data_IF_276449399848
#
_entry.id   IF_276449399848
#
_cell.length_a   1.000
_cell.length_b   1.000
_cell.length_c   1.000
_cell.angle_alpha   90.00
_cell.angle_beta   90.00
_cell.angle_gamma   90.00
#
_symmetry.space_group_name_H-M   'P 1'
#
loop_
_entity.id
_entity.type
_entity.pdbx_description
1 polymer ?
#
# COMPACT_ATOMS: atom_id res chain seq x y z
N UNK A 1 19.54 -38.07 -19.93
CA UNK A 1 20.90 -36.98 -19.41
C UNK A 1 19.90 -35.80 -18.38
N UNK A 2 20.58 -35.99 -17.23
CA UNK A 2 20.57 -35.73 -16.06
C UNK A 2 20.39 -33.93 -15.90
N UNK A 3 19.64 -32.87 -15.88
CA UNK A 3 20.11 -31.37 -16.33
C UNK A 3 20.25 -30.83 -14.72
N UNK A 4 21.79 -30.97 -14.70
CA UNK A 4 22.47 -30.49 -13.87
C UNK A 4 22.25 -28.93 -13.78
N UNK A 5 21.22 -28.30 -12.76
CA UNK A 5 21.10 -27.10 -12.62
C UNK A 5 22.42 -26.68 -11.81
N UNK A 6 23.07 -26.19 -12.23
CA UNK A 6 24.05 -24.85 -11.24
C UNK A 6 23.36 -23.51 -10.23
N UNK A 7 23.31 -24.32 -9.36
CA UNK A 7 23.14 -23.20 -8.36
C UNK A 7 24.05 -22.16 -8.00
N UNK A 8 24.05 -20.90 -8.49
CA UNK A 8 24.69 -19.59 -7.67
C UNK A 8 25.80 -20.22 -6.68
N UNK A 9 26.87 -19.59 -6.61
CA UNK A 9 27.71 -19.97 -5.37
C UNK A 9 26.94 -18.60 -4.32
N UNK A 10 26.80 -19.14 -2.72
CA UNK A 10 26.24 -18.49 -1.75
C UNK A 10 27.19 -17.09 -1.50
N UNK A 11 27.16 -15.89 -1.11
CA UNK A 11 27.83 -15.00 -1.52
C UNK A 11 27.25 -14.22 0.00
N UNK A 12 27.83 -13.17 0.93
CA UNK A 12 27.08 -12.76 1.97
C UNK A 12 26.27 -11.22 1.54
N UNK A 13 26.32 -10.74 0.19
CA UNK A 13 25.43 -9.89 0.15
C UNK A 13 23.91 -10.50 -0.72
N UNK A 14 23.80 -11.92 -0.96
CA UNK A 14 23.00 -13.01 -1.26
C UNK A 14 22.39 -14.18 -0.30
N UNK A 15 22.83 -13.79 0.61
CA UNK A 15 22.68 -14.95 1.67
C UNK A 15 22.14 -14.12 2.83
N UNK A 16 20.89 -14.31 3.63
CA UNK A 16 20.29 -13.94 5.01
C UNK A 16 21.04 -14.82 5.72
N UNK A 17 22.05 -14.71 7.08
CA UNK A 17 22.50 -15.28 7.96
C UNK A 17 22.18 -15.00 9.29
N UNK A 18 21.04 -13.76 9.50
CA UNK A 18 20.67 -13.25 10.27
C UNK A 18 19.38 -12.65 10.35
N UNK A 19 18.75 -12.79 11.14
CA UNK A 19 16.76 -12.50 10.91
C UNK A 19 17.05 -10.90 10.56
N UNK A 20 17.72 -9.95 11.48
CA UNK A 20 17.92 -8.78 11.28
C UNK A 20 18.02 -7.88 9.78
N UNK A 21 18.23 -9.08 8.99
CA UNK A 21 19.09 -8.61 7.77
C UNK A 21 17.28 -8.45 6.96
N UNK A 22 16.69 -9.55 7.17
CA UNK A 22 15.05 -9.51 6.91
C UNK A 22 14.43 -8.19 6.67
N UNK A 23 14.55 -6.75 5.68
CA UNK A 23 14.13 -5.99 5.76
C UNK A 23 12.35 -6.15 6.40
N UNK A 24 12.32 -5.39 7.02
CA UNK A 24 10.49 -5.22 7.62
C UNK A 24 9.75 -5.00 6.31
N UNK A 25 8.46 -5.54 6.54
CA UNK A 25 7.99 -5.47 5.40
C UNK A 25 7.31 -4.54 5.38
N UNK A 26 7.13 -3.33 4.52
CA UNK A 26 6.57 -2.15 4.34
C UNK A 26 4.88 -2.58 3.99
N UNK A 27 3.97 -1.72 4.85
CA UNK A 27 2.77 -2.07 4.79
C UNK A 27 2.55 -1.10 3.98
N UNK A 28 1.58 -1.04 2.47
CA UNK A 28 1.61 -0.74 1.87
C UNK A 28 -0.02 -0.69 1.28
N UNK A 29 -0.99 -1.54 1.75
CA UNK A 29 -2.32 -1.71 2.22
C UNK A 29 -3.22 -1.56 3.47
N UNK A 30 -4.20 -0.70 3.50
CA UNK A 30 -4.84 -0.78 4.60
C UNK A 30 -6.62 -1.65 4.65
N UNK A 31 -6.86 -1.87 5.63
CA UNK A 31 -8.64 -1.77 5.87
C UNK A 31 -9.04 -0.47 5.40
N UNK A 32 -10.40 -0.28 5.14
CA UNK A 32 -10.77 0.67 4.93
C UNK A 32 -11.71 1.52 6.77
N UNK A 33 -11.50 0.43 7.29
CA UNK A 33 -11.95 0.22 8.65
C UNK A 33 -10.68 1.16 9.50
N UNK A 34 -9.41 0.77 9.56
CA UNK A 34 -8.33 0.88 10.10
C UNK A 34 -7.48 2.48 9.41
N UNK A 35 -7.92 2.68 8.22
CA UNK A 35 -7.38 4.28 7.50
C UNK A 35 -7.62 5.11 8.48
N UNK A 36 -8.85 5.11 9.32
CA UNK A 36 -9.34 6.53 10.15
C UNK A 36 -8.04 6.93 11.21
N UNK A 37 -8.00 5.44 11.90
CA UNK A 37 -6.64 5.56 13.12
C UNK A 37 -5.32 5.59 12.78
N UNK A 38 -5.19 5.21 11.46
CA UNK A 38 -3.82 5.61 10.54
C UNK A 38 -3.29 7.31 10.37
N UNK A 39 -4.44 8.12 10.22
CA UNK A 39 -4.81 9.23 9.73
C UNK A 39 -5.11 10.22 10.70
N UNK A 40 -5.35 9.87 11.56
CA UNK A 40 -5.50 10.68 13.28
C UNK A 40 -7.08 11.29 12.56
N UNK A 41 -7.85 10.69 11.94
CA UNK A 41 -9.00 11.65 11.09
C UNK A 41 -10.52 10.99 11.95
N UNK A 42 -11.90 11.44 11.24
CA UNK A 42 -13.04 10.87 11.67
C UNK A 42 -13.24 9.61 10.91
N UNK A 43 -13.68 8.86 10.92
CA UNK A 43 -14.43 7.57 9.93
C UNK A 43 -15.15 8.79 8.43
N UNK A 44 -16.13 9.07 9.09
CA UNK A 44 -16.90 10.20 7.87
C UNK A 44 -15.70 10.67 7.10
N UNK A 45 -14.96 11.35 7.55
CA UNK A 45 -14.00 11.79 6.92
C UNK A 45 -13.21 11.00 5.63
N UNK A 46 -12.75 9.74 6.33
CA UNK A 46 -11.88 9.03 5.39
C UNK A 46 -13.00 8.50 4.50
N UNK A 47 -14.16 8.12 4.81
CA UNK A 47 -15.10 7.67 3.65
C UNK A 47 -15.33 8.69 2.42
N UNK A 48 -15.54 10.21 3.35
CA UNK A 48 -15.56 11.16 1.82
C UNK A 48 -14.50 11.20 1.20
N UNK A 49 -13.42 11.43 1.99
CA UNK A 49 -11.76 11.54 0.76
C UNK A 49 -11.86 10.23 0.09
N UNK A 50 -11.89 9.09 0.22
CA UNK A 50 -11.92 8.01 -0.65
C UNK A 50 -12.81 8.25 -1.40
N UNK A 51 -14.49 8.39 -1.47
CA UNK A 51 -15.11 8.42 -2.77
C UNK A 51 -14.85 9.86 -3.22
N UNK A 52 -14.20 10.79 -2.69
CA UNK A 52 -13.65 12.32 -3.53
C UNK A 52 -12.44 11.69 -4.79
N UNK A 53 -12.01 11.18 -3.94
CA UNK A 53 -10.69 10.53 -5.14
C UNK A 53 -10.91 9.44 -6.06
N UNK A 54 -11.81 8.52 -5.66
CA UNK A 54 -12.64 7.67 -7.02
C UNK A 54 -13.42 8.18 -7.93
N UNK A 55 -14.09 9.38 -7.56
CA UNK A 55 -14.41 10.36 -8.58
C UNK A 55 -13.64 11.05 -9.38
N UNK A 56 -11.95 11.62 -8.62
CA UNK A 56 -11.38 11.73 -9.79
C UNK A 56 -10.25 10.73 -10.44
N UNK A 57 -10.52 11.20 -12.17
CA UNK A 57 -9.51 10.20 -13.12
C UNK A 57 -8.18 9.75 -12.48
N UNK A 58 -6.90 10.76 -12.01
CA UNK A 58 -6.10 10.35 -11.35
C UNK A 58 -5.86 8.96 -10.84
N UNK A 59 -7.07 9.08 -9.61
CA UNK A 59 -7.09 7.90 -8.45
C UNK A 59 -8.14 7.15 -8.76
N UNK A 60 -8.87 6.89 -9.68
CA UNK A 60 -9.67 5.91 -9.70
C UNK A 60 -9.15 4.70 -10.05
N UNK A 61 -9.61 3.39 -9.05
CA UNK A 61 -8.91 2.37 -10.11
C UNK A 61 -7.79 2.28 -8.64
N UNK A 62 -6.99 3.55 -8.73
CA UNK A 62 -5.15 3.23 -7.49
C UNK A 62 -5.38 3.50 -5.97
N UNK A 63 -6.56 3.63 -5.90
CA UNK A 63 -6.70 3.97 -4.34
C UNK A 63 -7.39 2.88 -3.55
N UNK A 64 -8.74 2.08 -3.82
CA UNK A 64 -9.04 1.22 -3.30
C UNK A 64 -9.36 -0.23 -4.52
N UNK A 65 -8.87 -1.14 -3.75
CA UNK A 65 -8.81 -2.80 -4.61
C UNK A 65 -9.89 -4.02 -3.44
N UNK A 66 -10.92 -4.38 -4.00
CA UNK A 66 -11.72 -5.09 -3.72
C UNK A 66 -11.19 -6.38 -3.38
N UNK A 67 -10.96 -7.34 -2.52
CA UNK A 67 -10.15 -8.29 -2.12
C UNK A 67 -11.51 -9.36 -2.40
N UNK A 68 -12.28 -8.82 -1.81
CA UNK A 68 -13.31 -9.51 -2.13
C UNK A 68 -15.02 -8.81 -1.73
N UNK A 69 -16.36 -9.39 -1.24
CA UNK A 69 -17.26 -9.13 -1.45
C UNK A 69 -17.15 -8.06 -0.27
N UNK A 70 -17.31 -8.51 0.99
CA UNK A 70 -16.69 -8.05 2.23
C UNK A 70 -15.65 -6.94 2.54
N UNK A 71 -14.43 -7.13 1.71
CA UNK A 71 -13.15 -6.69 1.80
C UNK A 71 -12.73 -5.81 1.12
N UNK A 72 -12.26 -4.47 1.43
CA UNK A 72 -11.55 -3.46 0.26
C UNK A 72 -10.39 -3.01 1.14
N UNK A 73 -9.67 -3.07 0.53
CA UNK A 73 -7.90 -2.22 0.75
C UNK A 73 -7.39 -0.82 0.66
N UNK A 74 -6.78 -0.26 0.94
CA UNK A 74 -6.50 1.28 0.32
C UNK A 74 -5.38 1.08 0.63
N UNK A 75 -4.80 1.54 -0.83
CA UNK A 75 -3.37 1.70 -1.13
C UNK A 75 -2.88 3.37 -0.43
N UNK A 76 -1.96 3.26 0.97
CA UNK A 76 -1.69 3.77 1.43
C UNK A 76 -1.11 4.79 0.86
N UNK A 77 -0.20 5.18 0.06
CA UNK A 77 0.73 6.10 -0.93
C UNK A 77 -0.06 6.34 -1.61
N UNK A 78 -1.03 5.94 -2.29
CA UNK A 78 -1.87 6.46 -3.20
C UNK A 78 -2.79 7.31 -2.25
N UNK A 79 -3.19 7.05 -1.41
CA UNK A 79 -4.17 8.18 -0.55
C UNK A 79 -3.41 9.32 0.15
N UNK A 80 -2.08 9.22 0.28
CA UNK A 80 -1.35 10.35 0.77
C UNK A 80 -0.79 11.10 -0.55
N UNK A 81 -1.00 10.56 -1.75
CA UNK A 81 -0.80 11.65 -3.20
C UNK A 81 -2.39 12.32 -2.73
N UNK A 82 -3.22 11.44 -2.93
CA UNK A 82 -4.45 12.33 -2.50
C UNK A 82 -4.86 13.18 -1.89
N UNK A 83 -3.95 13.00 -0.64
CA UNK A 83 -4.20 14.47 0.82
C UNK A 83 -2.96 15.69 0.18
N UNK A 84 -1.93 15.46 -0.53
CA UNK A 84 -1.72 16.21 -1.04
C UNK A 84 -2.02 16.91 -1.93
N UNK A 85 -2.78 16.29 -2.97
CA UNK A 85 -3.30 17.27 -4.12
C UNK A 85 -4.63 18.33 -3.89
N UNK A 86 -5.13 17.39 -2.79
CA UNK A 86 -6.18 18.63 -2.35
C UNK A 86 -5.09 19.51 -1.21
N UNK A 87 -4.56 19.22 -0.69
CA UNK A 87 -3.78 20.63 0.46
C UNK A 87 -2.76 21.83 -0.99
N UNK A 88 -2.50 21.39 -2.06
CA UNK A 88 -2.01 22.00 -2.69
C UNK A 88 -3.27 22.42 -4.26
N UNK A 89 -4.08 22.45 -3.67
CA UNK A 89 -5.73 22.88 -4.90
C UNK A 89 -6.17 23.68 -3.60
N UNK A 90 -6.59 23.70 -1.94
CA UNK A 90 -6.63 24.76 -1.47
C UNK A 90 -5.69 25.84 -0.99
N UNK A 91 -4.72 26.14 -1.22
CA UNK A 91 -3.18 26.75 -1.16
C UNK A 91 -3.32 27.68 -2.23
#
# INVERSE_FOLDING_TARGET
MTNVIELPTPHPSNTVLKDEQVAPVKMIYCKISTLPKLFNVSKATCYRFIKEAEEMPEFKGRICVDVSATMTLVHIDTFVEFLRSKHKKYL
#
